data_IF_277102273058
#
_entry.id   IF_277102273058
#
_cell.length_a   1.000
_cell.length_b   1.000
_cell.length_c   1.000
_cell.angle_alpha   90.00
_cell.angle_beta   90.00
_cell.angle_gamma   90.00
#
_symmetry.space_group_name_H-M   'P 1'
#
loop_
_entity.id
_entity.type
_entity.pdbx_description
1 polymer ?
#
# COMPACT_ATOMS: atom_id res chain seq x y z
N UNK A 1 14.61 4.01 -4.12
CA UNK A 1 14.24 5.43 -4.07
C UNK A 1 12.74 5.66 -3.25
N UNK A 2 12.60 6.66 -2.70
CA UNK A 2 12.07 7.54 -1.05
C UNK A 2 11.20 6.37 -1.08
N UNK A 3 10.07 6.08 -2.02
CA UNK A 3 9.14 5.16 -1.99
C UNK A 3 9.32 3.75 -1.51
N UNK A 4 10.39 3.35 -1.54
CA UNK A 4 10.79 1.81 -1.41
C UNK A 4 11.00 1.73 0.29
N UNK A 5 11.63 2.60 0.72
CA UNK A 5 11.78 2.95 1.72
C UNK A 5 10.86 2.86 2.83
N UNK A 6 10.17 3.90 2.17
CA UNK A 6 8.53 4.04 2.99
C UNK A 6 7.84 2.74 3.15
N UNK A 7 7.74 2.08 1.84
CA UNK A 7 7.06 0.90 1.81
C UNK A 7 7.66 -0.15 2.68
N UNK A 8 9.22 -0.18 3.10
CA UNK A 8 9.81 -1.05 3.69
C UNK A 8 9.57 -0.92 5.27
N UNK A 9 9.73 0.56 5.34
CA UNK A 9 9.18 1.30 6.59
C UNK A 9 7.82 0.87 6.93
N UNK A 10 6.77 0.80 6.95
CA UNK A 10 5.44 0.40 6.93
C UNK A 10 5.56 -1.20 7.21
N UNK A 11 5.88 -1.52 6.10
CA UNK A 11 5.78 -3.11 6.64
C UNK A 11 6.67 -3.31 7.64
N UNK A 12 7.84 -2.77 7.93
CA UNK A 12 8.33 -3.52 9.64
C UNK A 12 7.75 -2.81 10.80
N UNK A 13 7.19 -1.38 10.64
CA UNK A 13 6.59 -0.88 11.81
C UNK A 13 4.90 -1.75 11.92
N UNK A 14 4.51 -2.40 10.81
CA UNK A 14 3.34 -3.12 10.85
C UNK A 14 3.57 -4.52 12.02
N UNK A 15 4.73 -4.97 11.43
CA UNK A 15 5.36 -6.65 11.71
C UNK A 15 5.31 -6.17 13.35
N UNK A 16 6.30 -5.12 13.57
CA UNK A 16 6.35 -5.00 15.01
C UNK A 16 4.94 -4.48 15.95
N UNK A 17 4.56 -3.65 15.47
CA UNK A 17 3.29 -3.03 16.37
C UNK A 17 2.02 -4.56 15.66
N UNK A 18 1.72 -5.12 15.29
CA UNK A 18 0.65 -6.18 15.03
C UNK A 18 0.98 -7.72 14.76
N UNK A 19 2.50 -7.72 15.10
CA UNK A 19 2.89 -9.29 14.52
C UNK A 19 2.43 -9.68 12.91
N UNK A 20 3.30 -10.78 12.49
CA UNK A 20 3.33 -10.92 11.20
C UNK A 20 1.91 -10.95 10.43
N UNK A 21 0.97 -11.71 11.28
CA UNK A 21 -0.44 -11.89 10.64
C UNK A 21 -1.30 -10.65 11.09
N UNK A 22 -0.88 -9.95 12.02
CA UNK A 22 -1.85 -8.55 11.90
C UNK A 22 -1.27 -7.75 10.69
N UNK A 23 0.25 -7.26 10.62
CA UNK A 23 0.32 -7.07 9.16
C UNK A 23 -0.17 -7.28 7.92
N UNK A 24 0.21 -8.71 7.78
CA UNK A 24 -0.56 -8.63 6.16
C UNK A 24 -1.99 -8.80 6.63
N UNK A 25 -3.02 -8.49 7.54
CA UNK A 25 -4.46 -8.17 7.68
C UNK A 25 -4.22 -6.94 6.94
N UNK A 26 -3.69 -5.99 7.45
CA UNK A 26 -3.82 -4.47 7.15
C UNK A 26 -3.07 -4.36 5.99
N UNK A 27 -2.24 -4.94 5.55
CA UNK A 27 -1.69 -4.65 4.08
C UNK A 27 -2.73 -5.25 2.82
N UNK A 28 -3.05 -6.47 3.26
CA UNK A 28 -4.55 -7.29 2.66
C UNK A 28 -5.83 -5.75 2.58
N UNK A 29 -5.67 -5.30 3.71
CA UNK A 29 -6.74 -4.21 3.23
C UNK A 29 -6.52 -3.17 2.82
N UNK A 30 -5.31 -2.47 2.98
CA UNK A 30 -4.46 -1.43 2.52
C UNK A 30 -4.33 -1.85 0.61
N UNK A 31 -4.51 -3.15 0.41
CA UNK A 31 -4.65 -3.46 -1.21
C UNK A 31 -5.86 -3.64 -1.49
N UNK A 32 -6.68 -4.02 -0.78
CA UNK A 32 -8.09 -3.81 -1.05
C UNK A 32 -8.47 -2.57 -1.32
N UNK A 33 -8.35 -1.10 -0.32
CA UNK A 33 -8.51 0.18 -0.12
C UNK A 33 -8.25 0.89 -1.62
N UNK A 34 -7.05 -0.06 -2.03
CA UNK A 34 -6.52 0.60 -3.99
C UNK A 34 -6.81 0.24 -4.58
N UNK A 35 -7.78 -1.23 -4.62
CA UNK A 35 -8.61 -1.75 -5.79
C UNK A 35 -9.99 -0.75 -5.60
N UNK A 36 -10.06 -0.36 -4.93
CA UNK A 36 -12.16 0.09 -4.67
C UNK A 36 -11.71 1.61 -5.25
N UNK A 37 -10.90 2.37 -4.91
CA UNK A 37 -9.76 3.50 -5.06
C UNK A 37 -10.42 4.20 -6.58
N UNK A 38 -11.40 4.71 -6.90
CA UNK A 38 -11.74 5.30 -8.83
C UNK A 38 -10.56 5.81 -9.27
N UNK A 39 -10.76 5.19 -10.64
CA UNK A 39 -9.41 5.44 -11.82
C UNK A 39 -8.41 6.78 -11.53
N UNK A 40 -7.65 6.80 -10.91
CA UNK A 40 -6.36 7.95 -11.11
C UNK A 40 -5.77 7.68 -12.71
N UNK A 41 -5.88 9.04 -13.12
CA UNK A 41 -5.10 8.98 -14.13
C UNK A 41 -3.81 8.80 -13.75
N UNK A 42 -2.92 7.41 -14.15
CA UNK A 42 -1.99 7.21 -13.89
C UNK A 42 -1.76 6.26 -12.87
N UNK A 43 -2.72 6.11 -12.22
CA UNK A 43 -3.08 4.51 -11.54
C UNK A 43 -3.63 3.29 -12.11
N UNK A 44 -2.54 2.63 -12.17
CA UNK A 44 -3.07 1.15 -13.02
C UNK A 44 -3.88 0.23 -11.87
N UNK A 45 -5.07 -0.16 -12.54
CA UNK A 45 -6.07 -1.14 -11.59
C UNK A 45 -5.64 -1.62 -11.88
N UNK A 46 -5.49 -2.34 -10.38
CA UNK A 46 -4.80 -3.84 -10.59
C UNK A 46 -5.69 -4.92 -10.30
N UNK A 47 -6.26 -6.27 -10.78
CA UNK A 47 -7.41 -6.56 -10.88
C UNK A 47 -7.13 -7.76 -9.44
N UNK A 48 -6.04 -8.10 -9.00
CA UNK A 48 -6.14 -9.06 -7.87
C UNK A 48 -4.68 -7.95 -6.82
N UNK A 49 -5.15 -7.64 -5.61
CA UNK A 49 -4.31 -7.22 -4.50
C UNK A 49 -2.96 -8.40 -4.97
N UNK A 50 -1.97 -8.12 -5.12
CA UNK A 50 -1.09 -9.10 -5.27
C UNK A 50 0.33 -8.91 -4.02
N UNK A 51 -0.03 -7.83 -3.52
CA UNK A 51 0.89 -7.28 -2.64
C UNK A 51 2.18 -6.27 -3.61
N UNK A 52 2.42 -5.21 -2.80
CA UNK A 52 3.66 -4.20 -3.02
C UNK A 52 4.78 -4.27 -4.11
N UNK A 53 4.77 -5.91 -4.56
CA UNK A 53 6.18 -6.10 -5.20
C UNK A 53 5.09 -5.80 -6.97
N UNK A 54 4.06 -5.33 -7.17
CA UNK A 54 3.72 -5.01 -8.68
C UNK A 54 3.87 -2.97 -8.68
N UNK A 55 4.28 -2.59 -7.43
CA UNK A 55 4.33 -1.32 -7.23
C UNK A 55 5.45 -0.65 -7.84
N UNK A 56 5.80 -1.22 -9.47
CA UNK A 56 6.64 0.16 -10.01
C UNK A 56 6.95 1.55 -10.45
N UNK A 57 7.58 2.02 -10.27
CA UNK A 57 8.22 3.26 -11.38
C UNK A 57 7.45 4.23 -11.25
N UNK A 58 6.30 4.32 -12.44
CA UNK A 58 5.46 5.71 -12.64
C UNK A 58 4.45 5.86 -12.14
N UNK A 59 4.18 4.84 -10.90
CA UNK A 59 2.48 5.30 -10.39
C UNK A 59 3.07 6.25 -9.08
N UNK A 60 4.08 6.54 -8.86
CA UNK A 60 4.89 7.13 -7.13
C UNK A 60 3.93 7.96 -6.23
N UNK A 61 3.47 8.89 -7.53
CA UNK A 61 2.37 10.10 -6.99
C UNK A 61 1.10 9.44 -6.61
N UNK A 62 0.58 9.27 -7.51
CA UNK A 62 -1.18 8.81 -7.58
C UNK A 62 -0.82 7.27 -6.17
N UNK A 63 0.01 6.68 -6.13
CA UNK A 63 0.24 6.05 -5.42
C UNK A 63 0.29 6.34 -3.68
N UNK A 64 0.79 7.74 -3.64
CA UNK A 64 0.73 8.08 -2.14
C UNK A 64 0.00 8.57 -1.69
N UNK A 65 -0.86 9.16 -2.74
CA UNK A 65 -2.43 9.85 -2.67
C UNK A 65 -3.13 8.50 -1.81
N UNK A 66 -3.24 7.61 -2.33
CA UNK A 66 -4.05 6.42 -1.61
C UNK A 66 -3.60 5.63 -0.96
N UNK A 67 -2.17 5.51 -1.02
CA UNK A 67 -1.23 4.46 0.43
C UNK A 67 -1.35 5.32 1.54
N UNK A 68 -1.23 7.10 1.64
CA UNK A 68 -0.95 7.48 3.03
C UNK A 68 -2.28 7.43 3.76
N UNK A 69 -3.41 8.03 3.01
CA UNK A 69 -5.00 7.60 3.57
C UNK A 69 -5.14 6.65 4.11
N UNK A 70 -4.64 4.93 3.14
CA UNK A 70 -5.07 3.76 3.89
C UNK A 70 -4.45 3.38 4.88
N UNK A 71 -2.85 4.06 5.30
CA UNK A 71 -2.38 3.42 6.70
C UNK A 71 -2.26 4.55 7.13
N UNK A 72 -3.00 5.94 7.13
CA UNK A 72 -3.50 6.63 8.62
C UNK A 72 -4.79 6.63 9.28
N UNK A 73 -5.57 5.27 8.67
CA UNK A 73 -6.45 4.40 9.12
C UNK A 73 -5.91 2.99 10.15
N UNK A 74 -4.97 2.70 9.91
CA UNK A 74 -4.29 1.41 10.65
C UNK A 74 -2.70 1.97 11.56
N UNK A 75 -2.35 3.60 11.83
CA UNK A 75 -1.61 3.82 12.59
C UNK A 75 -1.90 4.43 13.52
#
# INVERSE_FOLDING_TARGET
TFKDHLITWVCEYLEDTHGKAGAARIIADIDRQIAVASPYPGLRRFPEGQGFKQWTGDNSKALMKVYLPAIAGHV
#
